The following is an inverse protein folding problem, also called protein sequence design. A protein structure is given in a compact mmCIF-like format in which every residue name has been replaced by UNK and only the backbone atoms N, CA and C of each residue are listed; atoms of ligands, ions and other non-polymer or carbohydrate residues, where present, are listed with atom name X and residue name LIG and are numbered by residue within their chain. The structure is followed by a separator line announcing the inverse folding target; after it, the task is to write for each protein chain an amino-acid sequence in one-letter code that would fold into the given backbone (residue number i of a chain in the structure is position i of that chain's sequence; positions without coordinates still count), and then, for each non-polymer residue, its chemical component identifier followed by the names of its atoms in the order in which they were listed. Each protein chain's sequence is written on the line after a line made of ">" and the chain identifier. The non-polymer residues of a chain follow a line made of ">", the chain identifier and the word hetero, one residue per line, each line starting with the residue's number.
data_IF_184706395895
#
_entry.id   IF_184706395895
#
_cell.length_a   1.000
_cell.length_b   1.000
_cell.length_c   1.000
_cell.angle_alpha   90.00
_cell.angle_beta   90.00
_cell.angle_gamma   90.00
#
_symmetry.space_group_name_H-M   'P 1'
#
loop_
_entity.id
_entity.type
_entity.pdbx_description
1 polymer ?
#
# COMPACT_ATOMS: atom_id res chain seq x y z
N UNK A 1 14.78 -5.48 -0.66
CA UNK A 1 13.71 -5.64 -0.36
C UNK A 1 12.88 -3.79 0.37
N UNK A 2 12.99 -4.12 1.82
CA UNK A 2 13.07 -3.04 2.56
C UNK A 2 13.67 -1.71 2.09
N UNK A 3 14.83 -1.13 1.72
CA UNK A 3 14.97 -0.11 1.02
C UNK A 3 14.18 0.48 -0.40
N UNK A 4 14.14 -0.40 -1.04
CA UNK A 4 13.40 0.25 -2.29
C UNK A 4 11.34 0.79 -1.51
N UNK A 5 11.28 -0.05 -0.55
CA UNK A 5 9.99 0.27 -0.16
C UNK A 5 9.98 1.25 0.63
N UNK A 6 10.74 1.50 1.45
CA UNK A 6 11.34 2.84 2.34
C UNK A 6 11.18 4.31 1.16
N UNK A 7 12.22 3.82 0.07
CA UNK A 7 11.80 5.29 -0.40
C UNK A 7 10.23 5.86 -1.02
N UNK A 8 9.42 4.44 -1.65
CA UNK A 8 8.35 4.62 -1.80
C UNK A 8 7.69 5.29 -0.47
N UNK A 9 7.97 5.33 0.84
CA UNK A 9 7.14 5.90 1.70
C UNK A 9 7.50 7.23 1.96
N UNK A 10 9.10 7.44 1.52
CA UNK A 10 9.56 8.56 1.84
C UNK A 10 8.98 9.65 1.04
N UNK A 11 8.53 9.09 -0.74
CA UNK A 11 7.82 9.98 -1.07
C UNK A 11 6.78 10.48 -0.87
N UNK A 12 5.49 8.98 -0.79
CA UNK A 12 4.67 9.21 -0.23
C UNK A 12 4.44 10.54 0.95
N UNK A 13 4.92 10.32 2.07
CA UNK A 13 5.13 11.59 2.98
C UNK A 13 5.58 12.76 2.86
N UNK A 14 6.50 13.08 1.84
CA UNK A 14 7.35 14.35 0.84
C UNK A 14 5.86 15.01 0.01
N UNK A 15 5.53 13.93 -0.83
CA UNK A 15 4.10 14.53 -1.98
C UNK A 15 3.08 15.84 -1.27
N UNK A 16 2.40 14.43 0.14
CA UNK A 16 1.09 15.93 0.48
C UNK A 16 1.60 16.98 0.92
N UNK A 17 3.16 17.00 1.99
CA UNK A 17 3.40 18.32 2.36
C UNK A 17 3.85 19.03 1.32
N UNK A 18 4.55 18.88 0.00
CA UNK A 18 4.89 19.34 -0.77
C UNK A 18 3.80 20.28 -1.51
N UNK A 19 2.57 19.57 -1.67
CA UNK A 19 1.07 19.68 -2.42
C UNK A 19 0.76 20.20 -1.36
N UNK A 20 0.42 20.01 -0.18
CA UNK A 20 -0.32 21.31 1.08
C UNK A 20 0.02 22.49 0.97
N UNK A 21 1.70 22.99 0.56
CA UNK A 21 2.10 23.95 0.26
C UNK A 21 1.98 25.19 -0.93
N UNK A 22 1.73 24.37 -1.98
CA UNK A 22 1.73 24.87 -3.30
C UNK A 22 -0.02 25.05 -3.79
N UNK A 23 -0.98 24.21 -2.39
CA UNK A 23 -2.56 24.34 -2.69
C UNK A 23 -2.56 25.44 -1.55
N UNK A 24 -2.18 26.51 -1.38
CA UNK A 24 -1.73 27.76 -0.71
C UNK A 24 -1.72 28.86 -1.26
N UNK A 25 -0.91 28.71 -2.71
CA UNK A 25 -0.63 29.82 -3.62
C UNK A 25 -1.59 29.67 -4.58
N UNK A 26 -2.06 31.20 -5.26
CA UNK A 26 -3.03 31.09 -5.74
C UNK A 26 -2.76 30.61 -7.31
N UNK A 27 -1.31 30.09 -7.57
CA UNK A 27 -1.54 29.25 -8.43
C UNK A 27 -0.51 28.00 -8.61
N UNK A 28 -1.72 27.14 -7.82
CA UNK A 28 -2.16 25.87 -7.63
C UNK A 28 -1.41 24.86 -8.61
N UNK A 29 -1.11 25.02 -10.38
CA UNK A 29 -0.72 24.80 -11.50
C UNK A 29 0.67 24.40 -11.20
N UNK A 30 1.27 24.89 -10.41
CA UNK A 30 2.78 24.97 -9.96
C UNK A 30 3.25 23.63 -9.76
N UNK A 31 2.45 22.66 -9.19
CA UNK A 31 3.25 21.73 -8.81
C UNK A 31 3.11 20.89 -9.81
N UNK A 32 2.26 20.81 -11.17
CA UNK A 32 2.44 19.73 -12.05
C UNK A 32 3.78 19.72 -12.90
N UNK A 33 4.01 21.31 -12.12
CA UNK A 33 5.33 21.61 -12.94
C UNK A 33 6.31 21.24 -12.56
N UNK A 34 6.73 21.48 -11.11
CA UNK A 34 7.98 20.67 -10.20
C UNK A 34 7.43 18.68 -10.52
N UNK A 35 6.35 18.61 -10.45
CA UNK A 35 6.24 17.36 -10.57
C UNK A 35 6.82 16.78 -11.61
N UNK A 36 6.20 17.76 -13.12
CA UNK A 36 7.02 17.35 -14.25
C UNK A 36 8.72 17.29 -13.94
N UNK A 37 9.35 18.27 -13.57
CA UNK A 37 10.89 18.46 -13.29
C UNK A 37 11.39 17.21 -12.40
N UNK A 38 10.55 16.44 -11.87
CA UNK A 38 10.68 15.50 -11.28
C UNK A 38 11.29 14.35 -11.63
N UNK A 39 10.20 14.49 -12.48
CA UNK A 39 10.05 13.03 -13.43
C UNK A 39 10.75 13.12 -14.43
N UNK A 40 11.59 14.26 -15.23
CA UNK A 40 12.62 14.17 -15.90
C UNK A 40 13.75 14.06 -15.17
N UNK A 41 13.77 14.66 -13.93
CA UNK A 41 15.58 14.22 -13.71
C UNK A 41 15.16 12.44 -13.13
N UNK A 42 14.30 11.82 -12.81
CA UNK A 42 14.23 10.46 -12.77
C UNK A 42 14.60 9.68 -13.95
N UNK A 43 14.09 10.38 -14.73
CA UNK A 43 13.86 9.78 -16.53
C UNK A 43 15.55 9.68 -16.58
N UNK A 44 15.86 11.05 -16.47
CA UNK A 44 17.75 11.11 -16.87
C UNK A 44 18.46 10.56 -15.95
N UNK A 45 18.13 10.57 -14.86
CA UNK A 45 19.03 9.54 -13.98
C UNK A 45 18.87 8.18 -14.21
N UNK A 46 17.56 7.57 -14.71
CA UNK A 46 17.27 6.14 -15.11
C UNK A 46 18.06 6.08 -16.46
N UNK A 47 18.02 7.03 -17.58
CA UNK A 47 18.90 6.99 -18.60
C UNK A 47 20.54 7.03 -18.51
N UNK A 48 20.89 7.61 -17.31
CA UNK A 48 22.44 7.92 -17.34
C UNK A 48 22.59 6.42 -16.28
N UNK A 49 21.97 5.82 -15.47
CA UNK A 49 22.56 4.67 -14.34
C UNK A 49 22.36 3.72 -15.78
N UNK A 50 21.30 3.38 -16.28
CA UNK A 50 21.09 2.35 -17.07
C UNK A 50 21.65 2.29 -18.71
N UNK A 51 22.04 3.69 -18.94
CA UNK A 51 23.02 4.08 -20.44
C UNK A 51 22.24 3.23 -21.05
N UNK A 52 20.95 2.93 -21.64
CA UNK A 52 19.98 2.10 -22.61
C UNK A 52 20.21 1.31 -22.92
N UNK A 53 20.94 0.54 -21.56
CA UNK A 53 21.38 -1.01 -21.66
C UNK A 53 20.27 -1.82 -21.81
N UNK A 54 19.64 -2.79 -22.31
CA UNK A 54 18.70 -3.62 -22.81
C UNK A 54 18.66 -4.58 -20.95
N UNK A 55 17.80 -4.87 -20.73
CA UNK A 55 17.49 -5.68 -19.02
C UNK A 55 18.39 -7.35 -19.42
N UNK A 56 18.62 -7.54 -20.35
CA UNK A 56 19.64 -8.69 -20.61
C UNK A 56 21.12 -8.72 -20.53
N UNK A 57 21.52 -7.10 -20.79
CA UNK A 57 23.15 -6.54 -20.40
C UNK A 57 23.00 -6.38 -18.89
N UNK A 58 22.34 -6.25 -18.07
CA UNK A 58 22.15 -5.51 -16.51
C UNK A 58 22.13 -7.05 -15.84
N UNK A 59 21.62 -7.77 -16.32
CA UNK A 59 21.42 -9.00 -15.33
C UNK A 59 22.16 -10.09 -16.30
N UNK A 60 23.19 -10.08 -16.63
CA UNK A 60 24.49 -10.92 -17.30
C UNK A 60 24.40 -11.80 -16.41
N UNK A 61 23.87 -13.33 -16.72
CA UNK A 61 23.94 -14.83 -15.62
C UNK A 61 22.89 -14.81 -14.90
N UNK A 62 21.42 -14.08 -14.92
CA UNK A 62 20.24 -14.70 -14.28
C UNK A 62 19.43 -15.21 -15.46
N UNK A 63 19.50 -15.23 -16.35
CA UNK A 63 18.62 -15.94 -17.20
C UNK A 63 20.12 -17.54 -18.33
N UNK A 64 20.46 -18.09 -17.37
CA UNK A 64 21.03 -19.33 -18.32
C UNK A 64 20.47 -20.71 -17.30
N UNK A 65 19.17 -20.70 -17.48
CA UNK A 65 18.48 -21.81 -16.50
C UNK A 65 17.23 -21.83 -16.36
N UNK A 66 16.19 -21.46 -17.56
CA UNK A 66 15.18 -20.68 -17.90
C UNK A 66 14.72 -20.78 -18.95
N UNK A 67 15.50 -21.22 -20.16
CA UNK A 67 14.78 -21.21 -21.82
C UNK A 67 14.46 -22.77 -21.25
N UNK A 68 13.13 -23.30 -20.42
CA UNK A 68 12.28 -24.25 -20.82
C UNK A 68 10.76 -23.51 -21.19
N UNK A 69 10.72 -23.59 -22.61
CA UNK A 69 9.54 -23.32 -23.67
C UNK A 69 8.75 -24.45 -23.15
N UNK A 70 8.93 -25.10 -21.77
CA UNK A 70 7.43 -26.01 -21.46
C UNK A 70 6.45 -24.76 -20.93
N UNK A 71 5.02 -24.83 -21.55
CA UNK A 71 4.20 -24.55 -20.99
C UNK A 71 3.57 -23.11 -19.86
N UNK A 72 4.02 -22.00 -20.64
CA UNK A 72 3.49 -20.79 -19.84
C UNK A 72 1.78 -21.41 -19.62
N UNK A 73 1.17 -22.02 -19.83
CA UNK A 73 -0.18 -22.41 -19.66
C UNK A 73 -0.09 -23.13 -18.59
N UNK A 74 0.79 -23.91 -17.79
CA UNK A 74 0.57 -24.82 -16.80
C UNK A 74 1.57 -24.05 -15.35
N UNK A 75 2.33 -22.99 -15.47
CA UNK A 75 2.80 -21.91 -14.83
C UNK A 75 2.09 -20.90 -14.04
N UNK A 76 1.14 -20.75 -15.26
CA UNK A 76 -0.27 -19.55 -14.42
C UNK A 76 -1.24 -19.90 -14.13
N UNK A 77 -1.56 -22.04 -14.58
CA UNK A 77 -2.51 -22.32 -13.76
C UNK A 77 -2.19 -22.86 -12.33
N UNK A 78 -0.96 -23.78 -12.24
CA UNK A 78 -0.39 -23.88 -10.70
C UNK A 78 -0.41 -22.39 -10.11
N UNK A 79 -0.15 -21.05 -10.38
CA UNK A 79 -0.32 -19.69 -9.78
C UNK A 79 -1.58 -19.34 -9.08
N UNK A 80 -2.59 -19.90 -10.26
CA UNK A 80 -4.20 -19.72 -10.05
C UNK A 80 -4.41 -21.03 -9.19
N UNK A 81 -3.73 -21.80 -9.48
CA UNK A 81 -4.37 -23.01 -8.78
C UNK A 81 -4.34 -23.35 -7.04
N UNK A 82 -2.69 -22.74 -6.88
CA UNK A 82 -2.63 -22.30 -5.12
C UNK A 82 -3.65 -21.35 -4.27
N UNK A 83 -4.51 -21.75 -3.57
CA UNK A 83 -5.51 -21.03 -2.64
C UNK A 83 -4.58 -19.89 -1.67
N UNK A 84 -3.29 -20.67 -1.51
CA UNK A 84 -2.17 -19.43 -0.55
C UNK A 84 -1.85 -18.46 -1.68
N UNK A 85 -1.61 -18.19 -2.84
CA UNK A 85 -1.51 -17.03 -3.58
C UNK A 85 -2.52 -16.34 -3.79
N UNK A 86 -3.94 -17.06 -4.00
CA UNK A 86 -5.25 -16.17 -4.22
C UNK A 86 -5.47 -15.65 -2.84
N UNK A 87 -5.03 -15.89 -1.40
CA UNK A 87 -5.54 -15.49 -0.56
C UNK A 87 -4.41 -14.35 -0.07
N UNK A 88 -3.54 -14.72 -0.84
CA UNK A 88 -2.45 -13.17 -0.11
C UNK A 88 -2.77 -12.68 -1.18
N UNK A 89 -3.08 -12.45 -2.61
CA UNK A 89 -3.40 -11.81 -3.55
C UNK A 89 -4.70 -10.71 -2.87
N UNK A 90 -5.72 -11.35 -2.43
CA UNK A 90 -6.77 -11.32 -1.90
C UNK A 90 -6.87 -10.22 -0.32
N UNK A 91 -5.33 -10.48 0.21
CA UNK A 91 -4.95 -9.71 1.48
C UNK A 91 -4.50 -8.31 0.86
N UNK A 92 -3.45 -8.12 0.00
CA UNK A 92 -2.77 -7.16 -0.57
C UNK A 92 -4.12 -6.27 -1.63
N UNK A 93 -5.04 -6.99 -2.12
CA UNK A 93 -6.48 -6.22 -2.62
C UNK A 93 -7.14 -4.97 -1.71
N UNK A 94 -8.00 -5.84 -0.05
CA UNK A 94 -7.99 -5.03 0.73
C UNK A 94 -7.01 -3.92 1.33
N UNK A 95 -5.90 -4.89 1.14
CA UNK A 95 -4.84 -3.59 2.06
C UNK A 95 -4.57 -2.26 1.58
N UNK A 96 -4.15 -2.67 0.36
CA UNK A 96 -3.82 -1.39 -0.28
C UNK A 96 -5.27 -1.03 -0.69
N UNK A 97 -6.21 -0.81 -1.19
CA UNK A 97 -7.29 -0.53 -0.74
C UNK A 97 -7.69 0.36 -0.03
N UNK A 98 -7.83 0.08 1.45
CA UNK A 98 -7.76 0.24 2.67
C UNK A 98 -6.65 1.33 3.11
N UNK A 99 -5.26 1.32 2.30
CA UNK A 99 -4.47 2.62 2.19
C UNK A 99 -4.62 3.48 1.60
N UNK A 100 -5.07 3.46 0.18
CA UNK A 100 -5.16 4.51 -0.42
C UNK A 100 -6.67 5.25 -0.45
N UNK A 101 -7.42 4.46 0.66
CA UNK A 101 -8.52 5.19 0.87
C UNK A 101 -8.47 5.80 1.95
N UNK A 102 -8.08 5.42 3.12
CA UNK A 102 -7.19 6.22 4.25
C UNK A 102 -6.43 7.93 3.86
N UNK A 103 -5.51 6.77 2.79
CA UNK A 103 -4.62 8.27 2.73
C UNK A 103 -5.44 9.59 1.74
N UNK A 104 -6.10 9.01 0.90
CA UNK A 104 -7.20 9.66 -0.06
C UNK A 104 -7.79 10.37 0.47
N UNK A 105 -9.17 9.85 1.44
CA UNK A 105 -9.90 10.49 1.77
C UNK A 105 -10.10 11.05 3.41
N UNK A 106 -8.92 10.85 4.07
CA UNK A 106 -8.81 11.81 5.73
C UNK A 106 -8.64 13.42 5.21
N UNK A 107 -8.13 13.35 4.05
CA UNK A 107 -8.05 15.25 4.02
C UNK A 107 -9.54 15.61 3.96
N UNK A 108 -10.23 15.15 2.83
CA UNK A 108 -11.43 15.27 2.74
C UNK A 108 -12.52 15.07 4.11
N UNK A 109 -12.24 14.25 4.89
CA UNK A 109 -13.01 14.06 6.14
C UNK A 109 -12.61 15.06 7.02
N UNK A 110 -11.22 15.42 7.24
CA UNK A 110 -10.80 16.77 8.20
C UNK A 110 -11.25 18.03 7.85
N UNK A 111 -11.71 18.06 6.38
CA UNK A 111 -11.99 19.56 5.83
C UNK A 111 -13.46 19.60 6.16
N UNK A 112 -14.10 18.43 6.13
CA UNK A 112 -15.71 18.34 5.49
C UNK A 112 -16.36 18.30 6.79
N UNK A 113 -15.84 17.10 7.73
CA UNK A 113 -16.09 17.14 8.81
C UNK A 113 -15.82 17.70 9.78
N UNK A 114 -14.84 18.52 10.49
CA UNK A 114 -14.40 18.58 11.04
C UNK A 114 -14.06 20.29 11.09
N UNK A 115 -13.95 20.80 9.53
CA UNK A 115 -14.11 22.11 9.92
C UNK A 115 -12.14 22.50 9.38
N UNK A 116 -11.10 21.34 9.34
CA UNK A 116 -10.13 21.56 8.91
C UNK A 116 -9.66 22.31 7.88
N UNK A 117 -8.71 23.60 8.23
CA UNK A 117 -8.32 24.15 7.21
C UNK A 117 -7.22 24.01 5.95
N UNK A 118 -6.63 24.73 5.71
CA UNK A 118 -5.15 24.26 4.86
C UNK A 118 -4.46 23.42 5.50
N UNK A 119 -4.58 23.20 6.71
CA UNK A 119 -3.37 22.22 7.33
C UNK A 119 -3.82 21.00 7.18
N UNK A 120 -4.87 20.13 7.02
CA UNK A 120 -4.96 19.04 6.77
C UNK A 120 -4.54 18.03 6.08
N UNK A 121 -3.68 18.65 5.08
CA UNK A 121 -2.50 18.09 4.09
C UNK A 121 -1.33 17.57 5.20
N UNK A 122 -0.96 18.12 6.34
CA UNK A 122 -0.42 17.31 7.22
C UNK A 122 -0.67 15.83 7.85
N UNK A 123 -2.31 15.89 8.11
CA UNK A 123 -2.53 14.79 9.24
C UNK A 123 -2.02 13.41 7.69
N UNK A 124 -2.08 13.79 6.05
CA UNK A 124 -2.34 12.68 5.47
C UNK A 124 -0.52 12.53 5.36
N UNK A 125 0.62 13.79 5.75
CA UNK A 125 2.08 13.44 5.96
C UNK A 125 2.31 12.15 7.22
N UNK A 126 1.26 12.90 8.37
CA UNK A 126 1.12 12.16 9.05
C UNK A 126 1.33 10.74 8.71
N UNK A 127 0.10 10.09 8.55
CA UNK A 127 -0.30 8.88 7.76
C UNK A 127 0.75 8.16 7.37
N UNK A 128 1.77 8.47 6.27
CA UNK A 128 2.76 8.14 5.42
C UNK A 128 3.42 8.14 5.71
N UNK A 129 4.27 8.96 7.02
CA UNK A 129 5.64 9.31 7.57
C UNK A 129 5.42 8.00 8.61
N UNK A 130 3.71 7.82 9.43
CA UNK A 130 3.48 6.33 10.10
C UNK A 130 3.87 5.12 9.49
N UNK A 131 3.54 4.82 8.06
CA UNK A 131 3.84 3.97 7.31
C UNK A 131 5.36 3.44 7.12
N UNK A 132 6.25 5.08 6.67
CA UNK A 132 7.58 4.35 6.48
C UNK A 132 7.93 3.80 7.61
N UNK A 133 7.42 4.92 8.69
CA UNK A 133 8.59 4.15 10.20
C UNK A 133 8.17 2.55 10.56
N UNK A 134 6.93 2.44 10.11
CA UNK A 134 6.06 1.06 10.22
C UNK A 134 7.04 -0.27 9.49
N UNK A 135 7.17 0.25 8.22
CA UNK A 135 8.23 -0.29 6.97
C UNK A 135 9.72 -0.44 7.80
N UNK A 136 10.42 0.33 8.43
CA UNK A 136 11.55 0.31 9.47
C UNK A 136 11.40 -0.70 10.53
N UNK A 137 10.88 0.15 11.72
CA UNK A 137 10.80 -0.29 12.88
C UNK A 137 9.88 -1.87 12.89
N UNK A 138 8.99 -2.32 12.52
CA UNK A 138 7.99 -2.97 12.35
C UNK A 138 8.70 -5.03 12.46
N UNK A 139 8.34 -5.22 14.07
CA UNK A 139 8.70 -6.95 13.98
C UNK A 139 7.99 -7.71 13.17
N UNK A 140 8.24 -8.51 12.66
CA UNK A 140 7.79 -9.36 11.85
C UNK A 140 6.72 -10.28 12.59
N UNK A 141 5.96 -10.24 13.81
CA UNK A 141 5.56 -11.03 14.47
C UNK A 141 4.23 -10.76 15.29
N UNK A 142 3.67 -9.50 15.01
CA UNK A 142 2.47 -8.99 15.31
C UNK A 142 1.30 -8.52 14.53
N UNK A 143 1.00 -9.06 13.66
CA UNK A 143 -0.10 -8.47 12.51
C UNK A 143 -1.32 -8.30 13.33
N UNK A 144 -1.39 -9.51 14.29
CA UNK A 144 -2.93 -9.47 14.98
C UNK A 144 -3.09 -8.24 15.72
N UNK A 145 -2.02 -7.94 16.74
CA UNK A 145 -1.79 -6.83 17.44
C UNK A 145 -1.95 -5.25 16.97
N UNK A 146 -1.26 -5.47 15.57
CA UNK A 146 -1.14 -4.19 14.94
C UNK A 146 -2.85 -4.23 14.31
N UNK A 147 -3.21 -4.91 13.83
CA UNK A 147 -4.88 -4.86 13.40
C UNK A 147 -6.01 -4.65 14.43
N UNK A 148 -5.96 -5.08 15.56
CA UNK A 148 -6.59 -4.45 16.65
C UNK A 148 -6.48 -3.46 16.91
N UNK A 149 -5.18 -2.89 17.64
CA UNK A 149 -4.71 -1.77 17.50
C UNK A 149 -5.42 -0.40 16.77
N UNK A 150 -5.25 -0.62 15.25
CA UNK A 150 -5.51 -0.01 13.65
C UNK A 150 -6.87 0.21 14.52
N UNK A 151 -7.74 -0.87 14.54
CA UNK A 151 -9.64 -0.62 14.91
C UNK A 151 -9.93 0.16 15.89
N UNK A 152 -8.75 -0.09 17.24
CA UNK A 152 -9.09 0.23 18.26
C UNK A 152 -8.73 2.14 17.95
N UNK A 153 -7.75 2.50 17.74
CA UNK A 153 -7.63 4.09 16.75
C UNK A 153 -8.55 4.49 15.96
N UNK A 154 -8.89 3.87 14.51
CA UNK A 154 -9.83 4.17 13.92
C UNK A 154 -11.56 4.50 14.82
N UNK A 155 -11.57 3.60 15.97
CA UNK A 155 -12.84 3.91 16.79
C UNK A 155 -12.59 5.27 17.64
N UNK A 156 -11.49 5.11 18.23
CA UNK A 156 -11.18 6.64 18.76
C UNK A 156 -11.00 7.78 17.92
N UNK A 157 -11.25 7.58 16.55
CA UNK A 157 -11.68 8.63 15.40
C UNK A 157 -12.54 9.17 15.41
N UNK A 158 -13.43 8.00 15.44
CA UNK A 158 -15.07 8.07 14.90
C UNK A 158 -15.49 8.69 16.07
N UNK A 159 -15.39 8.45 17.44
CA UNK A 159 -15.93 8.46 19.01
C UNK A 159 -15.32 10.05 19.66
N UNK A 160 -13.97 10.65 19.51
CA UNK A 160 -13.89 11.73 19.42
C UNK A 160 -13.38 12.99 18.31
N UNK A 161 -14.55 13.80 18.35
CA UNK A 161 -14.01 15.21 17.59
C UNK A 161 -12.69 15.82 18.34
N UNK A 162 -11.56 15.20 18.03
CA UNK A 162 -10.38 16.51 18.06
C UNK A 162 -9.77 16.26 17.10
N UNK A 163 -9.00 17.39 16.35
CA UNK A 163 -8.07 17.33 14.96
C UNK A 163 -6.91 16.72 15.31
N UNK A 164 -5.81 17.15 16.42
CA UNK A 164 -4.80 16.38 16.79
C UNK A 164 -5.05 15.03 17.02
N UNK A 165 -6.44 14.52 18.50
CA UNK A 165 -6.26 13.26 18.17
C UNK A 165 -6.43 12.52 16.97
N UNK A 166 -7.12 13.05 15.91
CA UNK A 166 -7.12 12.60 14.59
C UNK A 166 -5.59 11.86 13.85
N UNK A 167 -5.34 13.09 13.71
CA UNK A 167 -4.51 13.24 13.25
C UNK A 167 -2.88 12.28 13.59
N UNK A 168 -2.71 12.05 15.26
CA UNK A 168 -2.40 11.57 15.93
C UNK A 168 -2.93 9.65 15.67
N UNK A 169 -4.18 9.74 15.47
CA UNK A 169 -4.50 8.10 15.51
C UNK A 169 -3.87 7.79 13.87
N UNK A 170 -4.39 8.35 13.08
CA UNK A 170 -3.92 8.47 11.51
C UNK A 170 -2.65 7.73 11.69
N UNK A 171 -1.89 8.39 12.08
CA UNK A 171 -0.02 8.29 11.88
C UNK A 171 0.03 7.07 12.29
N UNK A 172 -0.86 6.80 13.77
CA UNK A 172 -0.77 5.22 14.04
C UNK A 172 -0.81 3.99 13.65
N UNK A 173 -2.18 4.12 12.71
CA UNK A 173 -2.71 3.34 11.52
C UNK A 173 -1.52 3.35 10.92
N UNK A 174 -1.57 4.47 9.84
CA UNK A 174 0.02 4.40 9.26
C UNK A 174 1.12 3.53 9.89
N UNK A 175 1.76 3.80 10.58
CA UNK A 175 2.37 2.53 11.49
C UNK A 175 2.05 1.40 11.42
N UNK A 176 1.36 1.26 11.82
CA UNK A 176 0.43 -0.66 12.29
C UNK A 176 0.48 -0.78 10.92
N UNK A 177 -0.09 -0.30 9.42
CA UNK A 177 -0.20 -1.22 8.54
C UNK A 177 1.52 -1.24 7.46
N UNK A 178 1.92 -0.02 7.64
CA UNK A 178 3.62 -0.28 7.54
C UNK A 178 4.35 -1.48 6.89
N UNK A 179 3.93 -2.54 8.66
CA UNK A 179 5.06 -3.30 7.94
C UNK A 179 4.43 -4.92 7.30
N UNK A 180 2.64 -4.54 6.74
CA UNK A 180 1.79 -5.62 6.57
C UNK A 180 2.39 -6.12 5.41
N UNK A 181 2.77 -5.39 4.21
CA UNK A 181 3.06 -5.51 2.99
C UNK A 181 4.83 -6.00 2.61
N UNK A 182 5.54 -5.57 3.33
CA UNK A 182 6.51 -6.66 3.57
C UNK A 182 6.71 -8.29 3.89
N UNK A 183 5.57 -7.95 4.98
CA UNK A 183 5.36 -9.17 5.63
C UNK A 183 4.34 -10.42 4.70
N UNK A 184 3.60 -9.83 4.03
CA UNK A 184 2.93 -10.53 3.19
C UNK A 184 3.52 -11.43 1.79
N UNK A 185 4.88 -10.03 0.90
CA UNK A 185 5.57 -10.64 0.64
C UNK A 185 6.66 -11.47 0.91
N UNK A 186 7.21 -11.53 2.20
CA UNK A 186 8.04 -12.83 2.38
C UNK A 186 7.47 -14.08 2.61
N UNK A 187 6.15 -13.84 3.56
CA UNK A 187 5.21 -15.56 3.35
C UNK A 187 5.46 -15.80 1.92
N UNK A 188 5.00 -15.01 0.96
CA UNK A 188 4.55 -15.08 -0.77
C UNK A 188 5.93 -16.18 -1.15
N UNK A 189 7.13 -15.36 -0.98
CA UNK A 189 8.18 -15.90 -0.63
C UNK A 189 8.47 -17.40 0.03
N UNK A 190 8.29 -17.60 0.72
CA UNK A 190 8.30 -18.55 1.50
C UNK A 190 7.84 -20.26 1.15
N UNK A 191 6.39 -20.04 0.53
CA UNK A 191 5.51 -20.79 0.32
C UNK A 191 5.16 -21.07 -1.37
N UNK A 192 5.86 -19.52 -2.04
CA UNK A 192 6.47 -19.95 -4.07
C UNK A 192 7.34 -20.55 -3.78
N UNK A 193 7.68 -21.59 -4.87
CA UNK A 193 8.76 -21.77 -5.32
C UNK A 193 9.61 -21.09 -5.90
N UNK A 194 10.64 -20.86 -6.14
CA UNK A 194 11.68 -20.04 -6.57
C UNK A 194 11.21 -19.07 -8.54
N UNK A 195 10.88 -20.62 -9.11
CA UNK A 195 10.40 -20.73 -10.62
C UNK A 195 9.49 -19.60 -11.17
N UNK A 196 8.09 -19.96 -9.95
CA UNK A 196 7.32 -19.18 -9.92
C UNK A 196 6.71 -17.69 -9.14
N UNK A 197 7.85 -17.57 -8.24
CA UNK A 197 7.67 -16.03 -7.18
C UNK A 197 7.54 -15.10 -8.16
N UNK A 198 8.14 -14.86 -9.57
CA UNK A 198 7.99 -13.42 -9.99
C UNK A 198 6.95 -13.20 -10.57
N UNK A 199 6.42 -14.30 -11.14
CA UNK A 199 4.65 -14.53 -11.73
C UNK A 199 4.15 -14.17 -10.84
N UNK A 200 4.11 -15.02 -9.50
CA UNK A 200 3.05 -15.03 -8.30
C UNK A 200 3.03 -13.34 -7.70
N UNK A 201 4.00 -12.99 -7.66
CA UNK A 201 4.47 -10.93 -6.81
C UNK A 201 4.01 -10.70 -7.72
N UNK A 202 4.10 -10.70 -9.24
CA UNK A 202 3.22 -9.66 -10.35
C UNK A 202 2.27 -9.57 -10.55
N UNK A 203 1.56 -11.18 -10.06
CA UNK A 203 0.05 -11.36 -10.07
C UNK A 203 -0.74 -10.49 -8.59
N UNK A 204 0.27 -10.97 -7.59
CA UNK A 204 -0.34 -10.30 -6.30
C UNK A 204 -0.10 -8.56 -6.67
N UNK A 205 0.96 -7.78 -6.72
CA UNK A 205 0.83 -6.41 -7.42
C UNK A 205 -0.01 -5.61 -8.10
N UNK A 206 -0.16 -6.52 -8.99
CA UNK A 206 -1.19 -5.56 -10.07
C UNK A 206 -2.93 -6.49 -9.34
N UNK A 207 -3.15 -7.43 -9.02
CA UNK A 207 -4.02 -7.36 -8.36
C UNK A 207 -4.30 -6.31 -7.10
N UNK A 208 -3.06 -5.87 -6.21
CA UNK A 208 -3.36 -5.22 -5.32
C UNK A 208 -3.89 -3.72 -5.78
N UNK A 209 -3.22 -3.72 -6.87
CA UNK A 209 -3.51 -1.72 -7.94
C UNK A 209 -4.92 -2.12 -8.39
N UNK A 210 -5.36 -3.24 -8.41
CA UNK A 210 -6.60 -3.17 -8.64
C UNK A 210 -7.85 -2.47 -7.55
N UNK A 211 -7.12 -2.98 -6.62
CA UNK A 211 -7.98 -2.72 -5.11
C UNK A 211 -7.90 -1.29 -4.67
N UNK A 212 -6.43 -0.58 -4.87
CA UNK A 212 -6.48 1.14 -4.78
C UNK A 212 -7.50 1.89 -6.17
N UNK A 213 -7.91 1.10 -7.01
CA UNK A 213 -8.98 2.00 -7.64
C UNK A 213 -10.82 2.22 -7.24
N UNK A 214 -10.93 0.64 -6.77
CA UNK A 214 -12.28 0.11 -6.11
C UNK A 214 -12.70 0.57 -4.92
N UNK A 215 -11.94 0.21 -3.73
CA UNK A 215 -12.50 1.10 -2.89
C UNK A 215 -12.54 2.58 -2.29
N UNK A 216 -11.62 3.24 -3.05
CA UNK A 216 -11.55 4.71 -3.14
C UNK A 216 -12.77 5.14 -4.00
N UNK A 217 -13.14 4.62 -4.80
CA UNK A 217 -14.36 4.60 -5.54
C UNK A 217 -15.71 4.50 -4.84
N UNK A 218 -15.60 3.25 -4.67
CA UNK A 218 -17.08 2.95 -3.69
C UNK A 218 -16.85 3.90 -2.41
N UNK A 219 -16.33 4.47 -1.91
CA UNK A 219 -16.01 5.48 -0.83
C UNK A 219 -16.46 6.90 -1.66
N UNK A 220 -16.35 7.49 -2.42
CA UNK A 220 -16.66 8.49 -3.07
C UNK A 220 -18.47 8.34 -3.54
N UNK A 221 -18.77 7.04 -3.79
CA UNK A 221 -19.82 6.92 -4.27
C UNK A 221 -20.50 7.06 -3.20
N UNK A 222 -20.13 6.18 -2.15
CA UNK A 222 -21.12 6.41 -0.69
C UNK A 222 -20.86 7.71 0.20
N UNK A 223 -20.02 8.95 -0.33
CA UNK A 223 -19.88 9.99 0.50
C UNK A 223 -20.78 10.83 0.00
N UNK A 224 -20.66 10.90 -1.51
CA UNK A 224 -22.00 11.71 -2.56
C UNK A 224 -23.32 11.10 -1.78
N UNK A 225 -24.13 10.38 -1.53
CA UNK A 225 -25.20 9.90 -0.72
C UNK A 225 -25.37 10.39 0.66
N UNK A 226 -24.43 9.68 1.52
CA UNK A 226 -24.73 9.45 3.05
C UNK A 226 -23.89 10.71 3.57
N UNK A 227 -22.75 11.24 2.95
CA UNK A 227 -21.78 12.41 3.59
C UNK A 227 -20.79 11.38 4.60
N UNK A 228 -19.72 12.60 4.25
CA UNK A 228 -18.14 11.44 4.31
C UNK A 228 -18.13 10.55 5.76
N UNK A 229 -19.30 11.02 6.76
CA UNK A 229 -19.32 10.15 7.79
C UNK A 229 -19.13 8.89 7.21
N UNK A 230 -19.26 7.98 6.25
CA UNK A 230 -19.68 6.89 5.66
C UNK A 230 -17.92 6.10 5.88
N UNK A 231 -17.09 7.29 5.86
CA UNK A 231 -15.74 6.68 5.51
C UNK A 231 -15.63 5.97 6.89
N UNK A 232 -15.76 6.28 7.88
CA UNK A 232 -15.32 5.23 9.26
C UNK A 232 -15.85 4.21 9.59
N UNK A 233 -16.99 3.87 8.86
CA UNK A 233 -17.59 2.59 9.19
C UNK A 233 -17.04 1.62 8.26
N UNK A 234 -16.52 2.12 6.93
CA UNK A 234 -16.38 1.85 5.16
C UNK A 234 -14.43 1.01 6.00
N UNK A 235 -13.76 1.73 6.27
CA UNK A 235 -12.35 1.77 6.77
C UNK A 235 -12.44 0.56 8.27
N UNK A 236 -13.16 0.61 9.15
CA UNK A 236 -13.23 -0.14 10.19
C UNK A 236 -13.76 -1.47 9.57
N UNK A 237 -14.86 -1.80 8.28
CA UNK A 237 -14.79 -2.79 7.80
C UNK A 237 -14.24 -3.87 6.76
N UNK A 238 -13.17 -2.53 5.80
CA UNK A 238 -11.85 -2.88 5.42
C UNK A 238 -10.73 -3.71 6.13
N UNK A 239 -10.51 -3.27 7.49
CA UNK A 239 -9.80 -3.66 7.95
C UNK A 239 -10.33 -5.06 8.92
N UNK A 240 -11.85 -4.89 9.39
CA UNK A 240 -11.75 -6.13 9.78
C UNK A 240 -11.82 -7.24 8.61
N UNK A 241 -12.06 -7.01 7.72
CA UNK A 241 -12.17 -7.97 6.78
C UNK A 241 -10.68 -8.31 6.05
N UNK A 242 -9.76 -7.43 6.21
CA UNK A 242 -8.32 -7.86 6.12
C UNK A 242 -7.94 -8.82 7.67
N UNK A 243 -8.42 -8.83 8.47
CA UNK A 243 -8.05 -9.53 9.46
C UNK A 243 -8.28 -11.16 9.39
N UNK A 244 -9.89 -10.89 8.91
CA UNK A 244 -10.38 -12.39 8.66
C UNK A 244 -9.72 -12.93 7.21
N UNK A 245 -9.16 -12.52 5.95
CA UNK A 245 -8.52 -12.98 5.17
C UNK A 245 -7.52 -13.49 5.78
N UNK A 246 -6.31 -12.24 6.61
CA UNK A 246 -5.36 -12.78 7.14
C UNK A 246 -5.41 -14.37 8.26
N UNK A 247 -6.08 -14.05 8.77
CA UNK A 247 -6.81 -15.45 9.52
C UNK A 247 -6.84 -16.81 8.59
N UNK A 248 -7.19 -16.38 7.47
CA UNK A 248 -6.92 -17.43 6.12
C UNK A 248 -5.90 -17.99 5.45
N UNK A 249 -4.90 -17.08 5.57
CA UNK A 249 -3.56 -17.36 5.26
C UNK A 249 -2.98 -19.09 6.17
N UNK A 250 -3.14 -19.77 4.79
CA UNK A 250 -2.31 -20.90 5.79
C UNK A 250 -0.39 -20.54 6.19
N UNK A 251 -0.17 -20.33 7.66
CA UNK A 251 1.21 -19.74 8.21
C UNK A 251 1.81 -20.94 8.10
N UNK A 252 1.65 -21.75 7.65
CA UNK A 252 2.62 -23.16 7.67
C UNK A 252 3.15 -23.35 6.36
N UNK A 253 4.82 -23.57 7.00
CA UNK A 253 5.13 -24.15 5.68
C UNK A 253 4.40 -25.09 4.86
N UNK A 254 4.04 -26.05 4.12
CA UNK A 254 3.88 -27.29 3.58
C UNK A 254 5.47 -27.93 3.72
N UNK A 255 5.73 -28.61 4.48
CA UNK A 255 6.42 -29.86 4.23
C UNK A 255 5.60 -30.16 3.36
N UNK A 256 6.46 -30.40 2.70
CA UNK A 256 6.64 -31.84 1.37
C UNK A 256 6.97 -32.89 2.28
N UNK A 257 6.08 -33.77 2.83
CA UNK A 257 5.70 -34.71 3.21
C UNK A 257 6.05 -35.24 1.74
N UNK A 258 7.35 -36.28 1.83
CA UNK A 258 7.33 -37.81 0.99
C UNK A 258 7.10 -37.83 -0.72
#
# INVERSE_FOLDING_TARGET
>A
MGLLHASYGIGAFIAPLVATQFAQLSHWSFHYLCSLGVALLNASLLLLVFKLRRLHEITGAFETNTTSHQSEGSKYKDIFGSRAVQLIALFIWVYVGAEVTIGGWIVTFIIEVRGGGASAGYITSGFFGGLTLGRVVGERRVIYIYCLLAIGLELVVWLVPDIIGDALAVSFVGLLLGPMYPIAMNITSNIVPRRNLTGSIGWIASFGQAGSAVFPFMTGALAQKYGVKVLQPLLIGTLSTLIVVWYMVPSGPQRRGD
#
